data_IF_190017209758
#
_entry.id   IF_190017209758
#
_cell.length_a   1.000
_cell.length_b   1.000
_cell.length_c   1.000
_cell.angle_alpha   90.00
_cell.angle_beta   90.00
_cell.angle_gamma   90.00
#
_symmetry.space_group_name_H-M   'P 1'
#
loop_
_entity.id
_entity.type
_entity.pdbx_description
1 polymer ?
#
# COMPACT_ATOMS: atom_id res chain seq x y z
N UNK A 1 2.82 -14.88 -32.30
CA UNK A 1 3.59 -13.95 -31.20
C UNK A 1 3.41 -14.73 -29.91
N UNK A 2 5.04 -14.97 -29.18
CA UNK A 2 4.72 -15.41 -27.90
C UNK A 2 4.96 -14.06 -26.60
N UNK A 3 4.19 -14.74 -25.78
CA UNK A 3 4.49 -13.71 -24.78
C UNK A 3 5.11 -14.41 -23.53
N UNK A 4 5.94 -13.83 -22.80
CA UNK A 4 6.29 -14.35 -21.47
C UNK A 4 6.12 -13.69 -20.12
N UNK A 5 5.14 -14.08 -19.19
CA UNK A 5 4.85 -13.30 -18.41
C UNK A 5 6.00 -13.44 -17.45
N UNK A 6 5.45 -12.20 -15.93
CA UNK A 6 6.78 -12.03 -14.75
C UNK A 6 6.28 -13.12 -14.31
N UNK A 7 7.35 -13.42 -13.31
CA UNK A 7 7.30 -14.51 -12.16
C UNK A 7 7.73 -13.81 -10.92
N UNK A 8 6.92 -14.63 -9.97
CA UNK A 8 6.98 -14.65 -8.47
C UNK A 8 8.17 -15.44 -7.69
N UNK A 9 8.99 -15.32 -7.21
CA UNK A 9 9.56 -16.32 -6.35
C UNK A 9 9.27 -16.88 -5.48
N UNK A 10 8.22 -18.05 -4.95
CA UNK A 10 7.70 -18.53 -3.62
C UNK A 10 8.71 -18.88 -2.53
N UNK A 11 9.77 -19.26 -2.68
CA UNK A 11 10.87 -19.08 -1.78
C UNK A 11 10.50 -17.93 -0.81
N UNK A 12 10.71 -16.53 -1.32
CA UNK A 12 10.41 -15.73 -0.93
C UNK A 12 9.40 -14.71 0.19
N UNK A 13 8.31 -15.43 -1.61
CA UNK A 13 6.91 -14.40 -1.13
C UNK A 13 6.11 -16.10 -0.84
N UNK A 14 6.29 -16.87 0.35
CA UNK A 14 5.66 -17.52 0.89
C UNK A 14 4.38 -17.38 1.07
N UNK A 15 3.36 -18.15 1.24
CA UNK A 15 1.99 -18.39 1.16
C UNK A 15 1.82 -17.95 3.03
N UNK A 16 1.38 -16.94 3.50
CA UNK A 16 1.35 -16.80 5.29
C UNK A 16 -0.28 -16.79 5.11
N UNK A 17 -0.96 -17.06 6.51
CA UNK A 17 -2.27 -17.15 6.60
C UNK A 17 -2.74 -15.94 7.36
N UNK A 18 -3.98 -15.38 6.62
CA UNK A 18 -4.39 -13.88 7.14
C UNK A 18 -4.46 -13.41 8.54
N UNK A 19 -3.51 -12.50 8.71
CA UNK A 19 -4.00 -12.36 10.56
C UNK A 19 -4.74 -11.71 11.02
N UNK A 20 -4.78 -12.54 12.22
CA UNK A 20 -6.26 -12.19 13.23
C UNK A 20 -5.99 -10.74 13.57
N UNK A 21 -7.39 -10.62 13.58
CA UNK A 21 -7.90 -9.50 14.34
C UNK A 21 -8.62 -8.51 13.39
N UNK A 22 -8.09 -7.10 13.32
CA UNK A 22 -9.01 -6.32 12.90
C UNK A 22 -8.80 -6.52 11.07
N UNK A 23 -9.97 -5.65 10.76
CA UNK A 23 -9.65 -5.65 8.91
C UNK A 23 -8.52 -4.79 8.50
N UNK A 24 -7.64 -5.98 7.58
CA UNK A 24 -5.93 -4.96 7.05
C UNK A 24 -6.56 -4.89 5.98
N UNK A 25 -6.41 -3.49 4.62
CA UNK A 25 -6.66 -3.21 3.52
C UNK A 25 -4.65 -3.15 3.19
N UNK A 26 -4.59 -3.68 2.17
CA UNK A 26 -2.73 -3.42 1.99
C UNK A 26 -2.81 -2.73 0.71
N UNK A 27 -2.31 -1.78 0.25
CA UNK A 27 -1.76 -1.19 -1.21
C UNK A 27 -0.17 -1.61 -1.01
N UNK A 28 0.66 -2.69 -2.17
CA UNK A 28 2.14 -2.44 -2.03
C UNK A 28 2.04 -1.93 -3.88
N UNK A 29 2.62 -0.52 -3.87
CA UNK A 29 3.15 -0.34 -5.16
C UNK A 29 4.01 1.29 -5.17
N UNK A 30 4.08 1.94 -5.91
CA UNK A 30 4.73 3.59 -6.05
C UNK A 30 3.48 3.99 -5.56
N UNK A 31 3.90 5.21 -4.83
CA UNK A 31 2.76 6.33 -4.35
C UNK A 31 2.61 7.67 -4.89
N UNK A 32 2.13 6.94 -6.47
CA UNK A 32 1.33 7.68 -7.38
C UNK A 32 0.11 8.54 -7.40
N UNK A 33 -0.66 9.34 -7.58
CA UNK A 33 -1.75 9.82 -7.76
C UNK A 33 -2.44 8.51 -8.68
N UNK A 34 -1.63 8.23 -9.98
CA UNK A 34 -2.64 7.22 -10.71
C UNK A 34 -2.89 5.72 -10.56
N UNK A 35 -2.11 5.10 -9.25
CA UNK A 35 -2.27 4.23 -8.75
C UNK A 35 -3.39 4.24 -7.87
N UNK A 36 -4.49 5.65 -7.62
CA UNK A 36 -5.48 5.54 -7.08
C UNK A 36 -5.25 5.63 -5.27
N UNK A 37 -4.15 5.80 -5.03
CA UNK A 37 -3.51 6.37 -3.67
C UNK A 37 -4.40 7.47 -2.71
N UNK A 38 -4.88 8.21 -3.54
CA UNK A 38 -6.13 8.99 -3.31
C UNK A 38 -7.14 9.04 -3.09
N UNK A 39 -7.70 7.87 -4.03
CA UNK A 39 -9.05 7.13 -3.68
C UNK A 39 -8.84 6.19 -1.94
N UNK A 40 -7.63 5.61 -2.22
CA UNK A 40 -7.25 4.52 -0.97
C UNK A 40 -7.72 5.50 0.10
N UNK A 41 -6.77 6.37 0.63
CA UNK A 41 -7.05 7.32 1.33
C UNK A 41 -8.44 8.20 1.74
N UNK A 42 -9.10 8.35 0.46
CA UNK A 42 -10.33 8.95 1.32
C UNK A 42 -11.38 7.69 1.00
N UNK A 43 -11.67 6.45 0.68
CA UNK A 43 -11.83 4.98 1.33
C UNK A 43 -11.43 5.08 2.72
N UNK A 44 -10.45 5.18 3.27
CA UNK A 44 -9.73 5.12 4.51
C UNK A 44 -10.76 6.29 5.75
N UNK A 45 -10.97 7.61 4.99
CA UNK A 45 -11.47 7.99 6.21
C UNK A 45 -13.04 8.25 6.16
N UNK A 46 -13.80 7.14 4.79
CA UNK A 46 -15.09 7.67 4.89
C UNK A 46 -15.32 6.22 6.05
N UNK A 47 -14.56 4.67 5.90
CA UNK A 47 -14.42 3.77 6.91
C UNK A 47 -13.92 4.14 8.04
N UNK A 48 -12.81 4.84 8.63
CA UNK A 48 -12.25 4.95 10.19
C UNK A 48 -13.83 5.27 11.13
N UNK A 49 -15.21 6.24 10.35
CA UNK A 49 -15.78 6.61 10.88
C UNK A 49 -16.77 5.45 11.70
N UNK A 50 -17.12 4.78 10.66
CA UNK A 50 -17.96 3.60 11.38
C UNK A 50 -17.22 1.94 11.87
N UNK A 51 -16.04 1.71 11.10
CA UNK A 51 -14.87 0.64 11.56
C UNK A 51 -13.42 1.12 12.04
N UNK A 52 -13.37 1.50 13.00
CA UNK A 52 -12.33 1.96 13.80
C UNK A 52 -11.07 1.21 14.22
N UNK A 53 -11.18 0.16 13.92
CA UNK A 53 -10.11 -1.00 14.32
C UNK A 53 -9.71 -1.43 12.67
N UNK A 54 -10.44 -1.38 11.68
CA UNK A 54 -9.74 -1.25 10.31
C UNK A 54 -8.87 -0.54 10.33
N UNK A 55 -7.64 -1.19 9.78
CA UNK A 55 -6.41 -0.82 9.17
C UNK A 55 -6.28 -0.38 7.53
N UNK A 56 -5.73 0.40 7.44
CA UNK A 56 -4.99 0.97 5.89
C UNK A 56 -3.95 0.76 5.85
N UNK A 57 -3.14 0.16 4.93
CA UNK A 57 -1.34 0.11 5.19
C UNK A 57 -1.52 0.79 3.02
N UNK A 58 -0.47 1.59 3.06
CA UNK A 58 0.14 1.86 1.85
C UNK A 58 1.70 1.61 2.22
N UNK A 59 2.14 0.53 0.71
CA UNK A 59 3.84 0.55 1.05
C UNK A 59 4.83 0.52 0.23
N UNK A 60 5.16 1.89 -0.02
CA UNK A 60 6.24 1.70 -1.67
C UNK A 60 6.98 3.02 -1.22
N UNK A 61 7.97 3.37 -1.99
CA UNK A 61 9.06 4.61 -2.22
C UNK A 61 8.02 5.43 -2.57
N UNK A 62 7.91 6.83 -1.34
CA UNK A 62 7.76 7.78 -2.46
C UNK A 62 8.86 8.39 -2.21
N UNK A 63 8.75 9.38 -3.85
CA UNK A 63 9.55 10.21 -3.96
C UNK A 63 8.67 11.32 -4.44
N UNK A 64 8.64 12.53 -3.63
CA UNK A 64 8.56 13.89 -4.01
C UNK A 64 9.03 14.45 -5.38
N UNK A 65 9.97 13.63 -5.68
CA UNK A 65 10.76 14.23 -7.04
C UNK A 65 10.24 13.55 -8.60
N UNK A 66 9.14 12.81 -8.33
CA UNK A 66 8.25 12.27 -9.81
C UNK A 66 7.38 13.06 -9.77
N UNK A 67 6.87 13.34 -11.27
CA UNK A 67 5.94 13.97 -11.29
C UNK A 67 4.98 13.01 -10.83
N UNK A 68 3.20 13.62 -10.59
CA UNK A 68 2.49 12.35 -9.85
C UNK A 68 2.35 12.15 -9.12
N UNK A 69 3.47 12.17 -8.09
CA UNK A 69 3.59 11.71 -6.53
C UNK A 69 2.26 12.21 -5.81
N UNK A 70 1.63 11.20 -5.02
CA UNK A 70 1.01 12.04 -3.82
C UNK A 70 1.11 13.04 -2.96
N UNK A 71 -0.01 13.71 -2.56
CA UNK A 71 0.31 14.78 -1.74
C UNK A 71 0.85 14.18 -0.32
N UNK A 72 1.97 14.59 0.30
CA UNK A 72 1.88 14.21 1.86
C UNK A 72 0.98 14.36 2.35
N UNK A 73 -0.23 14.82 2.79
CA UNK A 73 -1.62 14.84 3.13
C UNK A 73 -2.12 13.58 3.08
N UNK A 74 -1.73 12.86 2.17
CA UNK A 74 -2.92 11.75 2.03
C UNK A 74 -1.77 10.18 2.30
N UNK A 75 -0.38 10.63 3.32
CA UNK A 75 0.39 9.52 3.65
C UNK A 75 0.48 9.37 5.27
N UNK A 76 -0.47 10.76 5.77
CA UNK A 76 -0.68 10.58 7.13
C UNK A 76 -2.15 10.06 7.64
N UNK A 77 -2.63 9.40 6.68
CA UNK A 77 -3.65 8.41 7.13
C UNK A 77 -3.79 7.43 7.82
N UNK A 78 -2.43 6.86 6.75
CA UNK A 78 -1.86 5.58 7.05
C UNK A 78 -1.10 4.81 7.31
N UNK A 79 -0.34 3.95 7.88
CA UNK A 79 0.96 3.47 8.93
C UNK A 79 1.89 3.06 7.92
N UNK A 80 2.32 4.13 7.76
CA UNK A 80 3.69 4.03 6.63
C UNK A 80 4.49 3.02 7.65
N UNK A 81 4.78 1.69 7.21
CA UNK A 81 5.97 0.75 8.33
C UNK A 81 7.09 1.35 7.68
N UNK A 82 8.30 1.49 8.57
CA UNK A 82 9.94 2.00 8.02
C UNK A 82 10.57 0.94 7.31
N UNK A 83 10.90 1.78 6.28
CA UNK A 83 11.71 1.24 5.34
C UNK A 83 12.33 0.14 5.93
N UNK A 84 12.51 -1.05 5.50
CA UNK A 84 13.47 -2.22 5.75
C UNK A 84 14.72 -2.07 4.65
N UNK A 85 15.71 -1.26 5.32
CA UNK A 85 16.66 -1.05 4.81
C UNK A 85 17.80 -2.35 4.52
N UNK A 86 17.35 -2.36 3.18
CA UNK A 86 18.08 -3.91 3.06
C UNK A 86 19.66 -3.27 2.44
N UNK A 87 20.77 -4.42 3.57
CA UNK A 87 22.32 -4.40 3.07
C UNK A 87 22.48 -5.49 1.56
#
# INVERSE_FOLDING_TARGET
MRTYGLRVYMQIFAREPLPGGAINFLVIGRLLTEKGVAEFCEASRALCGDYSDACFIDIGPHDPKQPHTCADRDLQDTVAEPEKQSA
#
